data_IF_056644644438
#
_entry.id   IF_056644644438
#
_cell.length_a   1.000
_cell.length_b   1.000
_cell.length_c   1.000
_cell.angle_alpha   90.00
_cell.angle_beta   90.00
_cell.angle_gamma   90.00
#
_symmetry.space_group_name_H-M   'P 1'
#
loop_
_entity.id
_entity.type
_entity.pdbx_description
1 polymer ?
#
# COMPACT_ATOMS: atom_id res chain seq x y z
N UNK A 1 -25.25 -22.11 -2.92
CA UNK A 1 -25.78 -20.67 -3.27
C UNK A 1 -26.28 -20.50 -2.47
N UNK A 2 -26.31 -19.69 -1.03
CA UNK A 2 -26.85 -18.55 -0.54
C UNK A 2 -25.73 -17.19 -0.20
N UNK A 3 -26.57 -16.26 -0.13
CA UNK A 3 -25.18 -14.80 0.31
C UNK A 3 -25.48 -15.00 1.77
N UNK A 4 -24.25 -14.86 2.32
CA UNK A 4 -24.12 -14.18 3.41
C UNK A 4 -23.61 -12.38 3.13
N UNK A 5 -24.70 -12.13 3.22
CA UNK A 5 -24.87 -10.29 3.16
C UNK A 5 -23.79 -9.51 4.24
N UNK A 6 -22.42 -9.09 3.56
CA UNK A 6 -21.96 -8.50 4.61
C UNK A 6 -22.72 -7.33 4.92
N UNK A 7 -23.03 -7.43 6.27
CA UNK A 7 -23.62 -5.82 6.98
C UNK A 7 -22.84 -4.78 7.10
N UNK A 8 -22.94 -3.89 5.91
CA UNK A 8 -22.42 -3.24 5.68
C UNK A 8 -22.85 -1.97 6.71
N UNK A 9 -22.69 -1.91 8.49
CA UNK A 9 -23.48 -0.93 9.19
C UNK A 9 -22.74 0.49 9.05
N UNK A 10 -24.08 1.97 8.35
CA UNK A 10 -23.15 3.10 8.42
C UNK A 10 -23.22 3.57 9.67
N UNK A 11 -21.88 3.90 10.10
CA UNK A 11 -21.24 5.31 11.11
C UNK A 11 -21.89 5.35 12.46
N UNK A 12 -21.60 4.46 13.53
CA UNK A 12 -21.47 5.11 14.83
C UNK A 12 -20.97 6.21 15.28
N UNK A 13 -21.43 7.02 15.76
CA UNK A 13 -20.78 8.26 16.76
C UNK A 13 -20.10 8.31 16.98
N UNK A 14 -19.65 9.62 15.92
CA UNK A 14 -17.98 9.80 15.81
C UNK A 14 -17.67 10.43 17.14
N UNK A 15 -16.44 10.32 17.88
CA UNK A 15 -15.98 10.67 19.28
C UNK A 15 -15.05 11.91 18.59
N UNK A 16 -15.69 13.11 18.88
CA UNK A 16 -15.49 14.47 17.98
C UNK A 16 -14.11 14.75 18.24
N UNK A 17 -13.08 14.18 19.09
CA UNK A 17 -11.79 15.07 19.47
C UNK A 17 -10.59 14.88 18.13
N UNK A 18 -10.96 13.48 16.92
CA UNK A 18 -10.14 13.05 15.87
C UNK A 18 -10.33 12.96 14.38
N UNK A 19 -11.74 13.27 14.08
CA UNK A 19 -12.52 13.48 13.03
C UNK A 19 -12.20 14.79 12.00
N UNK A 20 -11.55 15.52 12.69
CA UNK A 20 -10.95 16.89 12.27
C UNK A 20 -10.22 16.57 10.90
N UNK A 21 -10.07 17.59 9.95
CA UNK A 21 -9.64 17.66 8.40
C UNK A 21 -7.68 17.17 8.90
N UNK A 22 -7.20 16.67 7.64
CA UNK A 22 -6.17 16.10 7.59
C UNK A 22 -5.05 17.17 6.91
N UNK A 23 -4.05 18.20 7.57
CA UNK A 23 -3.77 18.86 7.31
C UNK A 23 -2.06 18.09 6.85
N UNK A 24 -1.77 18.32 5.32
CA UNK A 24 -0.72 17.68 5.07
C UNK A 24 0.88 18.72 4.40
N UNK A 25 0.61 19.31 4.13
CA UNK A 25 1.27 20.46 3.59
C UNK A 25 0.90 21.92 3.98
N UNK A 26 0.99 22.97 4.00
CA UNK A 26 0.87 24.64 4.01
C UNK A 26 -0.21 24.64 3.13
N UNK A 27 -0.20 23.75 1.98
CA UNK A 27 -2.03 23.84 0.29
C UNK A 27 -2.32 23.03 0.50
N UNK A 28 -2.45 21.56 1.62
CA UNK A 28 -3.06 20.47 1.35
C UNK A 28 -3.77 20.15 2.59
N UNK A 29 -4.94 20.32 2.71
CA UNK A 29 -5.57 19.49 3.82
C UNK A 29 -6.90 18.77 3.07
N UNK A 30 -6.76 17.66 3.92
CA UNK A 30 -7.55 16.76 3.45
C UNK A 30 -9.20 16.85 4.12
N UNK A 31 -10.11 16.59 3.58
CA UNK A 31 -11.10 17.42 4.49
C UNK A 31 -11.52 15.71 4.64
N UNK A 32 -12.87 15.78 6.53
CA UNK A 32 -12.96 14.86 6.67
C UNK A 32 -13.71 14.12 6.19
N UNK A 33 -14.59 14.41 5.05
CA UNK A 33 -15.40 13.32 4.53
C UNK A 33 -14.52 12.85 3.46
N UNK A 34 -13.24 12.89 3.22
CA UNK A 34 -12.27 12.01 2.49
C UNK A 34 -11.98 10.67 3.36
N UNK A 35 -11.73 10.86 5.16
CA UNK A 35 -11.27 10.09 5.92
C UNK A 35 -12.50 9.06 6.29
N UNK A 36 -12.20 7.87 6.57
CA UNK A 36 -13.19 6.75 6.98
C UNK A 36 -12.64 6.09 7.85
N UNK A 37 -12.82 6.19 9.08
CA UNK A 37 -12.37 5.42 10.03
C UNK A 37 -13.10 3.83 10.02
N UNK A 38 -12.34 2.60 10.73
CA UNK A 38 -12.44 1.47 10.73
C UNK A 38 -11.95 1.33 12.14
N UNK A 39 -12.80 0.66 13.14
CA UNK A 39 -12.45 -0.09 14.55
C UNK A 39 -12.46 -1.31 14.75
N UNK A 40 -11.53 -2.25 15.19
CA UNK A 40 -11.57 -3.26 15.19
C UNK A 40 -10.75 -3.95 16.13
N UNK A 41 -11.25 -4.82 16.83
CA UNK A 41 -10.19 -5.97 17.85
C UNK A 41 -8.49 -5.85 17.77
N UNK A 42 -8.34 -5.69 18.09
CA UNK A 42 -6.21 -6.12 17.95
C UNK A 42 -6.35 -7.39 18.03
N UNK A 43 -6.13 -8.65 17.13
CA UNK A 43 -5.78 -9.90 17.59
C UNK A 43 -3.67 -9.62 17.68
N UNK A 44 -3.80 -10.38 18.91
CA UNK A 44 -2.32 -10.71 19.56
C UNK A 44 -2.10 -11.84 20.34
N UNK A 45 -1.20 -12.35 19.74
CA UNK A 45 -0.86 -14.13 20.44
C UNK A 45 -0.89 -14.12 22.21
N UNK A 46 -1.95 -14.54 22.70
CA UNK A 46 -2.29 -14.48 24.24
C UNK A 46 -3.93 -15.24 24.67
N UNK A 47 -3.90 -15.90 24.89
CA UNK A 47 -5.28 -16.91 25.50
C UNK A 47 -5.19 -15.91 26.95
N UNK A 48 -6.63 -16.28 27.18
CA UNK A 48 -7.15 -15.87 28.72
C UNK A 48 -7.42 -14.06 29.34
N UNK A 49 -8.24 -13.50 28.46
CA UNK A 49 -9.13 -12.94 30.21
C UNK A 49 -8.56 -11.30 30.70
N UNK A 50 -8.74 -10.46 28.96
CA UNK A 50 -8.97 -9.34 29.03
C UNK A 50 -9.99 -8.63 28.21
N UNK A 51 -11.36 -8.22 28.40
CA UNK A 51 -12.14 -7.05 27.42
C UNK A 51 -11.43 -6.40 26.55
N UNK A 52 -11.13 -6.82 25.38
CA UNK A 52 -10.35 -6.42 24.59
C UNK A 52 -11.39 -5.44 24.03
N UNK A 53 -10.99 -3.68 23.73
CA UNK A 53 -11.98 -3.16 23.68
C UNK A 53 -11.01 -3.14 22.44
N UNK A 54 -12.06 -2.19 21.25
CA UNK A 54 -11.80 -1.99 20.00
C UNK A 54 -10.54 -0.96 19.41
N UNK A 55 -9.10 -1.58 19.82
CA UNK A 55 -7.92 -0.96 19.79
C UNK A 55 -7.02 -0.54 18.64
N UNK A 56 -7.69 -1.64 17.78
CA UNK A 56 -7.39 -1.35 16.18
C UNK A 56 -8.11 -0.55 15.67
N UNK A 57 -6.76 0.44 14.72
CA UNK A 57 -7.59 1.67 13.74
C UNK A 57 -6.94 1.67 12.81
N UNK A 58 -8.34 1.58 11.72
CA UNK A 58 -8.19 1.46 9.79
C UNK A 58 -8.45 2.79 9.48
N UNK A 59 -7.34 3.45 9.12
CA UNK A 59 -7.62 5.24 8.22
C UNK A 59 -7.77 4.46 6.62
N UNK A 60 -8.84 5.26 5.86
CA UNK A 60 -9.17 5.03 4.93
C UNK A 60 -8.82 6.19 4.16
N UNK A 61 -8.16 6.45 3.39
CA UNK A 61 -8.09 8.15 3.03
C UNK A 61 -8.19 8.13 1.35
N UNK A 62 -9.17 8.72 1.24
CA UNK A 62 -10.28 8.71 -0.57
C UNK A 62 -9.25 9.78 -1.22
N UNK A 63 -8.86 9.52 -2.29
CA UNK A 63 -7.65 10.40 -3.19
C UNK A 63 -8.89 11.31 -4.13
N UNK A 64 -9.60 10.89 -4.85
CA UNK A 64 -10.90 11.31 -4.93
C UNK A 64 -11.47 12.55 -4.75
N UNK A 65 -11.77 12.60 -3.74
CA UNK A 65 -12.15 13.41 -2.30
C UNK A 65 -11.00 14.08 -1.79
N UNK A 66 -9.97 13.85 -1.81
CA UNK A 66 -8.83 14.60 -1.18
C UNK A 66 -8.56 16.15 -1.20
N UNK A 67 -9.47 17.00 -2.16
CA UNK A 67 -9.05 18.18 -2.69
C UNK A 67 -7.68 18.88 -2.95
N UNK A 68 -7.22 17.79 -3.56
CA UNK A 68 -6.18 18.02 -4.44
C UNK A 68 -5.94 17.98 -5.67
N UNK A 69 -4.89 18.94 -6.30
CA UNK A 69 -5.18 19.55 -7.68
C UNK A 69 -4.93 18.00 -8.52
N UNK A 70 -4.78 17.91 -9.45
CA UNK A 70 -4.44 17.27 -10.49
C UNK A 70 -3.23 16.58 -10.99
N UNK A 71 -2.31 17.53 -10.59
CA UNK A 71 -0.98 17.39 -10.60
C UNK A 71 -0.68 16.36 -9.08
N UNK A 72 -1.16 16.99 -8.07
CA UNK A 72 -0.97 16.88 -6.70
C UNK A 72 -1.38 15.38 -6.76
N UNK A 73 -2.55 14.91 -7.29
CA UNK A 73 -3.19 13.85 -7.11
C UNK A 73 -2.79 12.71 -7.64
N UNK A 74 -2.12 13.03 -9.35
CA UNK A 74 -1.11 11.68 -9.68
C UNK A 74 0.41 11.45 -9.56
N UNK A 75 0.84 12.80 -8.85
CA UNK A 75 2.07 12.49 -8.30
C UNK A 75 1.49 11.88 -7.12
N UNK A 76 0.82 11.91 -6.09
CA UNK A 76 0.38 10.34 -5.22
C UNK A 76 -0.08 9.37 -5.54
N UNK A 77 -0.98 9.46 -6.94
CA UNK A 77 -1.42 7.96 -7.23
C UNK A 77 -0.20 7.25 -7.73
N UNK A 78 1.04 7.86 -8.36
CA UNK A 78 2.33 7.09 -9.13
C UNK A 78 3.36 6.60 -7.71
N UNK A 79 3.39 7.78 -6.71
CA UNK A 79 4.46 7.52 -5.44
C UNK A 79 3.78 6.47 -4.49
N UNK A 80 2.38 6.62 -4.27
CA UNK A 80 2.24 5.24 -3.36
C UNK A 80 1.30 3.94 -4.39
N UNK A 81 1.11 4.04 -5.57
CA UNK A 81 0.75 2.90 -6.32
C UNK A 81 1.15 1.37 -6.07
N UNK A 82 1.81 0.91 -4.87
CA UNK A 82 1.82 0.02 -4.37
C UNK A 82 1.27 -0.28 -2.64
N UNK A 83 0.20 1.03 -2.62
CA UNK A 83 -0.20 1.08 -1.33
C UNK A 83 -1.45 1.28 -1.33
N UNK A 84 -2.12 1.54 -2.75
CA UNK A 84 -3.78 2.11 -2.85
C UNK A 84 -4.18 1.03 -3.21
N UNK A 85 -5.42 0.51 -2.57
CA UNK A 85 -6.46 -0.26 -2.94
C UNK A 85 -7.47 0.69 -3.73
N UNK A 86 -7.85 0.90 -4.87
CA UNK A 86 -9.30 1.35 -5.31
C UNK A 86 -9.02 2.63 -5.33
N UNK A 87 -8.20 3.63 -5.03
CA UNK A 87 -8.05 4.87 -5.25
C UNK A 87 -8.29 5.81 -3.65
N UNK A 88 -7.86 4.60 -2.70
CA UNK A 88 -7.91 4.81 -1.21
C UNK A 88 -6.27 4.34 -0.96
N UNK A 89 -5.74 5.14 0.12
CA UNK A 89 -4.72 5.13 1.33
C UNK A 89 -5.01 4.49 2.19
N UNK A 90 -4.96 2.94 2.64
CA UNK A 90 -5.04 2.21 3.84
C UNK A 90 -4.23 2.29 4.48
N UNK A 91 -4.36 2.88 5.95
CA UNK A 91 -3.41 3.02 6.89
C UNK A 91 -3.73 2.34 8.51
N UNK A 92 -3.54 1.34 8.97
CA UNK A 92 -3.09 0.66 9.87
C UNK A 92 -2.75 0.68 11.03
N UNK A 93 -2.92 0.75 12.46
CA UNK A 93 -2.35 1.36 13.55
C UNK A 93 -3.16 0.23 14.85
N UNK A 94 -1.48 -0.49 15.57
CA UNK A 94 -2.69 -1.32 16.51
C UNK A 94 -1.70 -1.45 17.62
N UNK A 95 -0.81 -0.81 18.01
CA UNK A 95 0.54 -0.91 18.34
C UNK A 95 0.48 -0.11 20.12
N UNK A 96 -0.80 0.41 20.33
CA UNK A 96 -1.10 0.65 21.62
C UNK A 96 -2.54 0.16 22.02
N UNK A 97 -2.62 -0.16 23.69
CA UNK A 97 -3.97 -0.26 23.83
C UNK A 97 -5.13 0.34 23.95
N UNK A 98 -5.08 1.43 23.40
CA UNK A 98 -5.89 2.75 23.68
C UNK A 98 -5.84 3.01 21.97
N UNK A 99 -7.39 3.08 21.98
CA UNK A 99 -8.23 3.27 20.65
C UNK A 99 -7.37 4.97 20.00
N UNK A 100 -7.62 6.15 20.90
CA UNK A 100 -7.05 7.11 21.04
C UNK A 100 -5.84 7.19 20.21
N UNK A 101 -4.53 7.09 21.19
CA UNK A 101 -3.56 6.87 20.40
C UNK A 101 -3.19 5.63 19.26
N UNK A 102 -4.00 4.82 18.98
CA UNK A 102 -3.86 4.33 17.48
C UNK A 102 -4.39 5.16 16.57
N UNK A 103 -5.61 5.84 16.76
CA UNK A 103 -6.09 7.13 15.98
C UNK A 103 -4.71 7.95 15.37
N UNK A 104 -4.35 8.53 16.35
CA UNK A 104 -3.21 9.55 15.99
C UNK A 104 -2.01 9.06 15.71
N UNK A 105 -1.62 7.56 15.74
CA UNK A 105 -0.57 6.72 15.04
C UNK A 105 -1.00 6.34 13.69
N UNK A 106 -2.39 6.08 13.11
CA UNK A 106 -2.74 6.58 12.38
C UNK A 106 -3.16 8.03 11.27
N UNK A 107 -3.35 8.82 12.12
CA UNK A 107 -2.87 10.35 11.09
C UNK A 107 -1.77 10.35 10.49
N UNK A 108 -0.67 10.35 11.87
CA UNK A 108 0.25 10.81 11.75
C UNK A 108 1.32 9.82 10.72
N UNK A 109 0.94 9.10 10.14
CA UNK A 109 1.44 7.86 9.37
C UNK A 109 0.50 8.46 8.02
N UNK A 110 -0.42 8.68 7.81
CA UNK A 110 -0.99 9.10 6.85
C UNK A 110 -0.39 10.54 6.29
N UNK A 111 -0.10 11.69 7.47
CA UNK A 111 0.13 12.69 6.64
C UNK A 111 1.65 12.44 6.38
N UNK A 112 2.13 11.87 7.11
CA UNK A 112 3.94 11.01 6.70
C UNK A 112 4.10 10.88 5.21
N UNK A 113 3.39 10.48 4.72
CA UNK A 113 2.92 9.37 3.67
C UNK A 113 2.28 10.49 2.18
N UNK A 114 1.70 10.84 2.66
CA UNK A 114 1.35 12.00 1.57
C UNK A 114 1.77 13.06 1.80
N UNK A 115 2.27 13.41 2.84
CA UNK A 115 3.53 14.75 2.70
C UNK A 115 4.80 13.68 1.81
N UNK A 116 5.42 12.77 1.91
CA UNK A 116 6.17 12.61 1.10
C UNK A 116 5.95 12.36 0.09
N UNK A 117 4.67 11.87 -0.44
CA UNK A 117 4.31 11.49 -1.56
C UNK A 117 4.37 13.10 -2.99
N UNK A 118 4.01 14.10 -1.97
CA UNK A 118 3.94 15.66 -2.74
C UNK A 118 4.93 16.21 -2.70
N UNK A 119 6.04 16.09 -1.75
CA UNK A 119 7.27 16.72 -1.71
C UNK A 119 8.33 15.89 -2.24
N UNK A 120 8.32 14.33 -2.61
CA UNK A 120 9.69 14.10 -3.14
C UNK A 120 9.47 13.91 -4.72
N UNK A 121 10.87 14.26 -5.08
CA UNK A 121 10.84 13.86 -6.40
C UNK A 121 10.78 12.85 -7.31
N UNK A 122 10.22 12.72 -8.45
CA UNK A 122 9.42 11.82 -9.15
C UNK A 122 9.91 10.81 -8.82
N UNK A 123 9.59 9.68 -8.59
CA UNK A 123 9.98 8.16 -8.65
C UNK A 123 11.34 7.87 -9.86
N UNK A 124 12.52 7.77 -9.83
CA UNK A 124 13.30 8.31 -10.85
C UNK A 124 12.36 6.23 -11.41
N UNK A 125 12.20 6.74 -12.62
CA UNK A 125 11.96 5.52 -13.93
C UNK A 125 12.97 4.58 -13.89
N UNK A 126 12.63 3.89 -13.28
CA UNK A 126 14.18 1.96 -13.08
C UNK A 126 13.64 1.89 -14.89
N UNK A 127 14.65 2.35 -15.56
CA UNK A 127 15.13 1.96 -17.15
C UNK A 127 15.43 0.80 -17.16
N UNK A 128 14.52 -0.23 -17.33
CA UNK A 128 14.69 -1.94 -17.33
C UNK A 128 16.14 -2.02 -18.03
N UNK A 129 16.75 -2.46 -17.28
CA UNK A 129 18.09 -2.85 -17.16
C UNK A 129 18.65 -3.81 -18.44
N UNK A 130 19.50 -3.43 -19.64
CA UNK A 130 19.67 -4.15 -20.69
C UNK A 130 20.44 -5.72 -20.01
N UNK A 131 20.26 -6.93 -21.03
CA UNK A 131 20.80 -7.87 -20.49
C UNK A 131 22.45 -7.31 -20.58
N UNK A 132 22.85 -7.85 -19.45
CA UNK A 132 24.70 -7.46 -18.80
C UNK A 132 25.48 -8.47 -20.81
N UNK A 133 26.83 -7.96 -20.97
CA UNK A 133 27.46 -8.50 -21.83
C UNK A 133 27.71 -9.92 -21.42
N UNK A 134 27.91 -10.57 -19.95
CA UNK A 134 27.87 -11.37 -19.41
C UNK A 134 26.35 -12.54 -19.56
N UNK A 135 25.68 -11.94 -19.48
CA UNK A 135 24.23 -12.49 -19.57
C UNK A 135 24.58 -12.89 -21.17
N UNK A 136 24.92 -12.17 -22.08
CA UNK A 136 24.43 -12.57 -23.35
C UNK A 136 24.95 -13.41 -23.84
N UNK A 137 26.93 -13.75 -23.08
CA UNK A 137 27.74 -14.57 -23.62
C UNK A 137 27.89 -15.97 -23.09
N UNK A 138 26.75 -15.78 -21.61
CA UNK A 138 27.20 -17.24 -21.24
C UNK A 138 25.00 -17.85 -21.93
N UNK A 139 24.54 -16.89 -22.71
CA UNK A 139 23.67 -17.67 -23.48
C UNK A 139 24.54 -18.15 -24.50
N UNK A 140 25.14 -17.32 -25.83
CA UNK A 140 26.01 -17.71 -26.81
C UNK A 140 27.08 -19.22 -26.48
N UNK A 141 27.24 -19.33 -25.16
CA UNK A 141 27.74 -20.44 -24.61
C UNK A 141 27.00 -21.75 -24.52
N UNK A 142 26.14 -21.17 -23.68
CA UNK A 142 24.98 -22.43 -23.44
C UNK A 142 24.81 -22.63 -25.13
N UNK A 143 24.61 -22.19 -25.69
CA UNK A 143 23.91 -22.44 -27.17
C UNK A 143 24.80 -23.17 -27.77
N UNK A 144 25.88 -22.60 -27.99
CA UNK A 144 27.23 -23.65 -28.82
C UNK A 144 27.13 -24.89 -28.33
N UNK A 145 27.18 -25.12 -26.66
CA UNK A 145 27.21 -26.42 -26.40
C UNK A 145 26.11 -27.12 -26.30
N UNK A 146 25.23 -26.96 -26.26
CA UNK A 146 24.01 -27.51 -26.70
C UNK A 146 23.77 -28.05 -27.95
N UNK A 147 24.67 -27.38 -29.11
CA UNK A 147 24.65 -27.40 -30.63
C UNK A 147 25.20 -28.41 -30.57
N UNK A 148 26.96 -28.60 -29.89
CA UNK A 148 27.79 -29.81 -29.71
C UNK A 148 26.99 -31.15 -29.17
N UNK A 149 27.06 -31.16 -28.00
CA UNK A 149 25.60 -31.66 -27.36
C UNK A 149 25.21 -33.07 -28.53
N UNK A 150 24.07 -31.88 -28.97
CA UNK A 150 23.28 -32.46 -29.99
C UNK A 150 24.00 -33.39 -31.91
N UNK A 151 24.77 -31.95 -32.18
CA UNK A 151 26.33 -32.94 -32.94
C UNK A 151 26.44 -34.30 -32.93
N UNK A 152 27.07 -34.46 -31.75
CA UNK A 152 27.44 -35.87 -30.90
C UNK A 152 26.49 -36.82 -30.54
N UNK A 153 25.27 -36.51 -30.60
CA UNK A 153 24.36 -37.52 -30.89
C UNK A 153 23.44 -38.35 -31.74
N UNK A 154 23.71 -37.73 -33.04
CA UNK A 154 23.36 -37.83 -34.55
C UNK A 154 24.25 -39.08 -34.66
N UNK A 155 23.47 -40.47 -34.46
CA UNK A 155 24.12 -41.81 -34.98
C UNK A 155 24.79 -41.83 -36.56
N UNK A 156 25.80 -42.53 -36.19
CA UNK A 156 26.43 -42.25 -37.99
C UNK A 156 24.98 -43.08 -38.90
N UNK A 157 25.03 -42.60 -40.38
CA UNK A 157 24.09 -43.33 -41.37
C UNK A 157 25.19 -43.90 -41.56
N UNK A 158 25.04 -45.82 -41.51
CA UNK A 158 25.45 -46.53 -42.15
C UNK A 158 23.99 -47.28 -42.66
#
# INVERSE_FOLDING_TARGET
MDTTGAHEEPGGPGTPGVAGPLAVTASVIVPPAALHWRFSRAHGPGGQGVNTTDSRVELVVRLDAAGMTGPQLDRVRTALAHRLADDALVVVASEHRSQLRNRQAARDRATALLRQALTAPPPRTRKRRRPSRAAKQRRLDAKKRRGQTKSLRRRPDH
#
